data_IF_085984187943
#
_entry.id   IF_085984187943
#
_cell.length_a   1.000
_cell.length_b   1.000
_cell.length_c   1.000
_cell.angle_alpha   90.00
_cell.angle_beta   90.00
_cell.angle_gamma   90.00
#
_symmetry.space_group_name_H-M   'P 1'
#
loop_
_entity.id
_entity.type
_entity.pdbx_description
1 polymer ?
#
# COMPACT_ATOMS: atom_id res chain seq x y z
N UNK A 1 14.82 -3.89 -3.47
CA UNK A 1 13.75 -4.17 -2.69
C UNK A 1 12.14 -4.01 -3.22
N UNK A 2 11.50 -5.03 -3.29
CA UNK A 2 10.10 -4.55 -4.02
C UNK A 2 9.92 -3.34 -3.06
N UNK A 3 8.86 -2.31 -3.44
CA UNK A 3 8.30 -1.35 -2.74
C UNK A 3 6.48 -1.30 -2.72
N UNK A 4 5.90 -1.98 -1.83
CA UNK A 4 4.55 -2.57 -1.89
C UNK A 4 4.20 -1.86 -0.42
N UNK A 5 3.32 -0.54 -1.33
CA UNK A 5 2.60 0.21 -0.20
C UNK A 5 1.13 -0.65 0.57
N UNK A 6 0.95 -0.09 1.65
CA UNK A 6 -0.46 -0.45 2.25
C UNK A 6 -0.63 0.42 2.93
N UNK A 7 -2.12 0.88 3.42
CA UNK A 7 -2.81 1.66 4.06
C UNK A 7 -3.48 0.72 5.65
N UNK A 8 -2.45 0.68 6.60
CA UNK A 8 -3.14 -0.27 7.19
C UNK A 8 -3.52 0.15 8.97
N UNK A 9 -4.21 -0.55 9.24
CA UNK A 9 -4.84 -0.28 10.84
C UNK A 9 -3.40 -0.36 11.79
N UNK A 10 -3.43 0.16 12.50
CA UNK A 10 -2.41 0.16 13.68
C UNK A 10 -2.77 0.20 14.93
N UNK A 11 -1.38 -0.75 15.55
CA UNK A 11 -2.06 -0.82 17.05
C UNK A 11 -0.60 -0.66 17.59
N UNK A 12 -1.26 -0.42 18.88
CA UNK A 12 -0.66 -0.36 20.40
C UNK A 12 1.54 -0.31 20.44
N UNK A 13 1.14 -1.59 20.08
CA UNK A 13 2.41 -2.79 20.66
C UNK A 13 3.32 -2.82 18.61
N UNK A 14 2.85 -1.31 17.88
CA UNK A 14 3.25 -1.29 16.42
C UNK A 14 3.46 -2.54 15.52
N UNK A 15 1.88 -3.13 15.73
CA UNK A 15 0.85 -4.35 14.72
C UNK A 15 0.81 -3.45 13.03
N UNK A 16 0.51 -3.25 12.81
CA UNK A 16 0.27 -3.38 11.69
C UNK A 16 -0.82 -4.41 10.49
N UNK A 17 -1.81 -3.97 10.44
CA UNK A 17 -2.94 -4.89 9.78
C UNK A 17 -3.76 -4.56 8.37
N UNK A 18 -4.08 -5.49 7.85
CA UNK A 18 -3.99 -5.46 6.17
C UNK A 18 -5.70 -6.47 6.34
N UNK A 19 -6.88 -5.98 5.71
CA UNK A 19 -7.54 -6.78 5.85
C UNK A 19 -8.37 -6.87 7.06
N UNK A 20 -9.99 -6.90 7.03
CA UNK A 20 -11.03 -7.01 7.78
C UNK A 20 -11.72 -8.48 7.77
N UNK A 21 -12.63 -8.72 8.73
CA UNK A 21 -13.52 -9.68 8.68
C UNK A 21 -13.91 -10.32 10.33
N UNK A 22 -15.64 -9.81 10.50
CA UNK A 22 -16.14 -10.35 11.78
C UNK A 22 -15.57 -9.64 12.80
N UNK A 23 -15.59 -8.26 13.31
CA UNK A 23 -14.57 -7.45 13.87
C UNK A 23 -13.54 -7.76 14.15
N UNK A 24 -12.60 -8.46 13.29
CA UNK A 24 -11.17 -8.65 13.29
C UNK A 24 -10.50 -8.31 12.28
N UNK A 25 -9.32 -7.50 12.65
CA UNK A 25 -7.94 -7.41 11.35
C UNK A 25 -6.88 -8.34 11.70
N UNK A 26 -6.67 -8.64 10.29
CA UNK A 26 -5.39 -9.69 9.90
C UNK A 26 -4.07 -8.57 10.26
N UNK A 27 -3.36 -8.56 10.86
CA UNK A 27 -1.99 -8.32 11.31
C UNK A 27 -0.90 -9.05 10.32
N UNK A 28 -0.29 -8.41 9.83
CA UNK A 28 0.79 -8.65 8.56
C UNK A 28 2.18 -7.93 8.67
N UNK A 29 2.30 -7.09 9.94
CA UNK A 29 3.40 -6.23 10.16
C UNK A 29 3.54 -6.15 11.79
N UNK A 30 4.47 -6.23 12.23
CA UNK A 30 5.02 -6.06 13.73
C UNK A 30 6.38 -5.49 13.68
N UNK A 31 6.22 -3.97 14.02
CA UNK A 31 7.52 -2.71 13.76
C UNK A 31 7.46 -2.82 12.47
N UNK A 32 8.81 -2.90 11.98
CA UNK A 32 9.49 -2.48 10.67
C UNK A 32 9.39 -3.90 9.98
N UNK A 33 9.31 -5.13 10.22
CA UNK A 33 9.00 -6.40 9.88
C UNK A 33 7.81 -7.15 9.05
N UNK A 34 7.54 -7.30 7.82
CA UNK A 34 6.77 -7.96 7.71
C UNK A 34 6.51 -9.59 8.17
N UNK A 35 5.37 -9.82 8.35
CA UNK A 35 4.86 -10.96 8.84
C UNK A 35 5.05 -12.16 7.79
N UNK A 36 5.34 -13.51 7.70
CA UNK A 36 5.02 -14.68 6.71
C UNK A 36 3.81 -14.85 7.37
N UNK A 37 2.62 -15.70 5.89
CA UNK A 37 1.81 -16.08 6.02
C UNK A 37 1.15 -17.08 7.53
N UNK A 38 2.24 -18.02 7.92
CA UNK A 38 2.08 -18.57 8.96
C UNK A 38 2.40 -17.83 9.97
N UNK A 39 2.80 -16.42 10.15
CA UNK A 39 2.66 -15.81 11.68
C UNK A 39 1.82 -14.85 11.67
N UNK A 40 0.83 -14.71 10.88
CA UNK A 40 -0.39 -13.96 10.72
C UNK A 40 -1.29 -14.28 11.84
N UNK A 41 -1.77 -13.29 12.20
CA UNK A 41 -2.82 -13.43 13.59
C UNK A 41 -4.15 -12.26 13.13
N UNK A 42 -4.71 -12.49 14.13
CA UNK A 42 -6.32 -11.59 14.18
C UNK A 42 -6.60 -11.02 15.33
N UNK A 43 -6.57 -9.78 15.38
CA UNK A 43 -6.72 -9.09 16.36
C UNK A 43 -8.41 -7.93 16.11
N UNK A 44 -9.01 -8.02 17.60
CA UNK A 44 -9.85 -7.18 17.91
C UNK A 44 -10.33 -5.59 16.72
N UNK A 45 -11.30 -5.42 16.09
CA UNK A 45 -11.16 -3.97 15.44
C UNK A 45 -10.96 -2.76 16.48
N UNK A 46 -11.35 -3.03 18.01
CA UNK A 46 -11.35 -1.98 19.08
C UNK A 46 -10.04 -1.62 19.24
N UNK A 47 -9.25 -2.52 19.26
CA UNK A 47 -7.99 -2.35 19.46
C UNK A 47 -6.92 -1.23 18.76
N UNK A 48 -7.30 -1.17 17.49
CA UNK A 48 -7.09 -0.21 16.43
C UNK A 48 -6.97 1.08 17.05
N UNK A 49 -5.75 1.75 17.01
CA UNK A 49 -5.26 2.91 17.65
C UNK A 49 -5.07 4.24 16.53
N UNK A 50 -4.99 3.69 15.35
CA UNK A 50 -4.97 4.61 14.18
C UNK A 50 -4.75 3.98 12.35
N UNK A 51 -4.03 4.78 11.73
CA UNK A 51 -3.94 4.34 10.77
C UNK A 51 -2.29 5.02 9.89
N UNK A 52 -1.76 4.47 9.47
CA UNK A 52 -0.39 4.74 8.92
C UNK A 52 -0.42 3.49 7.36
N UNK A 53 0.45 4.45 6.28
CA UNK A 53 0.61 3.76 5.32
C UNK A 53 1.92 3.36 5.06
N UNK A 54 2.23 2.05 5.08
CA UNK A 54 3.83 1.50 5.48
C UNK A 54 4.44 0.53 3.82
N UNK A 55 5.60 0.57 3.83
CA UNK A 55 6.14 -0.35 2.79
C UNK A 55 6.80 -1.57 3.21
N UNK A 56 6.52 -2.58 2.41
CA UNK A 56 7.36 -3.45 2.54
C UNK A 56 9.14 -3.62 2.93
N UNK A 57 9.17 -2.49 2.30
CA UNK A 57 10.82 -2.26 2.21
C UNK A 57 11.34 -1.41 4.17
N UNK A 58 10.10 -1.39 4.57
CA UNK A 58 10.13 -1.03 6.62
C UNK A 58 9.72 0.61 6.53
N UNK A 59 9.71 1.58 5.59
CA UNK A 59 9.23 2.84 5.51
C UNK A 59 7.74 2.70 6.16
N UNK A 60 7.85 4.09 7.55
CA UNK A 60 6.57 4.21 7.37
C UNK A 60 6.29 5.31 7.32
N UNK A 61 5.19 5.85 6.89
CA UNK A 61 4.43 7.23 6.78
C UNK A 61 4.12 7.53 8.74
N UNK A 62 3.75 8.96 8.30
CA UNK A 62 3.29 9.59 9.53
C UNK A 62 1.41 8.52 10.15
N UNK A 63 1.87 8.50 11.43
CA UNK A 63 0.88 8.08 12.10
C UNK A 63 -0.50 9.07 12.23
N UNK A 64 -1.51 8.42 12.13
CA UNK A 64 -2.98 8.89 11.88
C UNK A 64 -3.47 8.48 13.06
N UNK A 65 -3.79 8.87 14.36
CA UNK A 65 -4.91 8.69 15.61
C UNK A 65 -6.48 8.51 15.41
N UNK A 66 -6.50 7.27 15.68
CA UNK A 66 -8.59 7.06 15.34
C UNK A 66 -8.89 7.92 16.91
N UNK A 67 -10.14 8.64 16.32
CA UNK A 67 -10.20 9.76 17.29
C UNK A 67 -11.65 8.70 18.08
N UNK A 68 -11.70 8.66 19.30
CA UNK A 68 -13.03 8.01 20.17
C UNK A 68 -14.37 8.28 19.63
N UNK A 69 -14.43 9.48 19.15
CA UNK A 69 -15.89 10.12 19.02
C UNK A 69 -16.06 11.14 17.82
N UNK A 70 -16.91 11.18 16.80
CA UNK A 70 -16.97 11.95 15.78
C UNK A 70 -16.26 13.60 16.29
N UNK A 71 -16.82 13.86 17.52
CA UNK A 71 -16.42 15.38 18.71
C UNK A 71 -14.87 15.72 18.27
N UNK A 72 -14.51 14.31 18.44
CA UNK A 72 -12.83 14.61 18.78
C UNK A 72 -11.99 14.52 17.43
N UNK A 73 -12.36 14.31 16.31
CA UNK A 73 -11.91 14.90 15.41
C UNK A 73 -11.13 15.31 15.32
N UNK A 74 -10.16 15.86 14.41
CA UNK A 74 -9.15 16.67 14.10
C UNK A 74 -8.25 16.60 13.48
N UNK A 75 -8.83 16.72 11.90
CA UNK A 75 -7.49 16.73 10.69
C UNK A 75 -6.13 17.28 10.91
N UNK A 76 -6.41 18.42 11.35
CA UNK A 76 -4.95 19.47 11.30
C UNK A 76 -3.89 18.07 13.00
N UNK A 77 -4.60 17.80 13.36
CA UNK A 77 -3.54 16.72 14.16
C UNK A 77 -3.55 15.78 13.98
N UNK A 78 -4.34 15.46 13.13
CA UNK A 78 -4.08 13.80 12.60
C UNK A 78 -4.81 13.18 13.33
N UNK A 79 -5.97 13.35 13.81
CA UNK A 79 -7.19 12.89 14.63
C UNK A 79 -8.14 12.74 13.46
N UNK A 80 -8.84 10.99 13.43
CA UNK A 80 -9.92 11.05 12.59
C UNK A 80 -10.72 9.72 13.13
N UNK A 81 -11.98 10.15 13.03
CA UNK A 81 -12.92 9.47 14.06
C UNK A 81 -13.63 8.43 12.64
N UNK A 82 -13.91 7.13 12.71
CA UNK A 82 -14.06 6.38 11.86
C UNK A 82 -15.12 5.22 12.73
N UNK A 83 -16.29 5.01 12.75
CA UNK A 83 -17.26 3.60 12.64
C UNK A 83 -16.66 2.81 12.72
N UNK A 84 -15.78 2.59 11.40
CA UNK A 84 -15.30 0.75 10.68
C UNK A 84 -13.58 1.37 11.04
N UNK A 85 -13.26 0.05 11.31
CA UNK A 85 -11.68 -0.15 11.35
C UNK A 85 -10.71 0.28 10.00
N UNK A 86 -11.44 0.75 8.87
CA UNK A 86 -10.75 1.40 7.84
C UNK A 86 -11.11 3.33 8.06
N UNK A 87 -10.16 3.93 7.71
CA UNK A 87 -10.07 5.28 7.86
C UNK A 87 -11.17 5.81 6.76
N UNK A 88 -12.32 6.68 6.73
CA UNK A 88 -13.10 7.37 5.88
C UNK A 88 -12.72 7.77 4.53
N UNK A 89 -13.20 7.60 3.44
CA UNK A 89 -12.94 7.53 2.44
C UNK A 89 -12.25 8.97 1.47
N UNK A 90 -13.02 9.95 2.61
CA UNK A 90 -12.41 11.18 2.44
C UNK A 90 -10.74 11.49 2.96
N UNK A 91 -10.70 10.66 3.55
CA UNK A 91 -9.52 10.97 4.61
C UNK A 91 -7.98 9.90 4.07
N UNK A 92 -8.51 9.03 3.25
CA UNK A 92 -7.58 7.79 2.74
C UNK A 92 -6.65 9.09 1.86
N UNK A 93 -6.63 9.54 0.96
CA UNK A 93 -5.81 10.34 0.49
C UNK A 93 -5.18 11.35 0.73
N UNK A 94 -5.50 12.18 2.24
CA UNK A 94 -4.71 12.84 3.30
C UNK A 94 -3.80 12.07 4.16
N UNK A 95 -3.93 10.28 4.39
CA UNK A 95 -3.29 9.69 4.68
C UNK A 95 -2.48 8.66 4.23
N UNK A 96 -2.61 8.46 3.08
CA UNK A 96 -1.61 7.93 2.06
C UNK A 96 -1.24 8.31 1.64
N UNK A 97 -0.78 9.84 0.61
CA UNK A 97 -1.04 10.40 -0.63
C UNK A 97 -0.02 10.77 -1.00
N UNK A 98 0.80 11.48 -0.23
CA UNK A 98 1.69 12.31 -0.23
C UNK A 98 2.87 11.54 0.26
N UNK A 99 3.39 11.59 1.22
CA UNK A 99 4.47 11.10 1.79
C UNK A 99 4.97 9.97 1.35
N UNK A 100 3.87 8.68 0.76
CA UNK A 100 4.08 7.75 0.23
C UNK A 100 5.09 7.68 -1.15
N UNK A 101 4.23 8.55 -2.00
CA UNK A 101 4.42 8.98 -3.12
C UNK A 101 5.80 9.69 -3.07
N UNK A 102 6.54 10.73 -2.17
CA UNK A 102 7.65 10.91 -1.97
C UNK A 102 8.73 9.74 -1.89
N UNK A 103 8.47 8.78 -1.05
CA UNK A 103 9.07 7.24 -0.49
C UNK A 103 9.87 6.64 -1.66
N UNK A 104 8.49 6.44 -2.71
CA UNK A 104 8.95 5.49 -4.01
C UNK A 104 9.47 6.66 -4.79
N UNK A 105 9.26 7.77 -5.30
CA UNK A 105 9.63 8.36 -5.88
C UNK A 105 11.20 8.25 -6.27
N UNK A 106 12.57 8.36 -5.61
CA UNK A 106 13.44 7.65 -5.95
C UNK A 106 13.77 6.86 -6.98
N UNK A 107 13.02 5.40 -6.48
CA UNK A 107 13.07 3.66 -6.95
C UNK A 107 12.38 4.33 -8.23
N UNK A 108 11.13 5.05 -8.56
CA UNK A 108 10.51 5.24 -9.80
C UNK A 108 11.52 5.93 -10.88
N UNK A 109 11.89 7.37 -10.12
CA UNK A 109 12.72 7.50 -10.83
C UNK A 109 14.15 6.79 -11.32
N UNK A 110 14.58 6.10 -11.16
CA UNK A 110 15.61 5.08 -11.04
C UNK A 110 14.96 3.87 -12.30
N UNK A 111 13.98 3.37 -11.99
CA UNK A 111 13.05 2.45 -13.17
C UNK A 111 13.19 3.53 -14.29
N UNK A 112 12.98 4.76 -14.08
CA UNK A 112 12.52 5.43 -15.42
C UNK A 112 13.77 5.65 -16.31
N UNK A 113 14.47 6.45 -15.36
CA UNK A 113 16.38 6.36 -16.32
C UNK A 113 16.61 5.19 -16.71
N UNK A 114 16.74 4.09 -16.00
CA UNK A 114 16.74 3.24 -16.93
C UNK A 114 16.32 2.47 -18.16
N UNK A 115 15.04 3.14 -18.11
CA UNK A 115 13.93 2.37 -20.07
C UNK A 115 14.79 2.75 -21.07
N UNK A 116 15.74 3.64 -21.19
CA UNK A 116 16.02 3.61 -22.84
C UNK A 116 17.27 2.93 -23.14
N UNK A 117 17.72 2.14 -21.63
CA UNK A 117 18.81 1.27 -22.15
C UNK A 117 18.25 -0.01 -22.16
N UNK A 118 17.27 -0.41 -22.11
CA UNK A 118 17.02 -1.51 -22.14
C UNK A 118 16.04 -2.10 -23.28
N UNK A 119 16.77 -3.93 -23.15
CA UNK A 119 15.87 -4.37 -24.34
C UNK A 119 14.34 -4.75 -24.57
N UNK A 120 14.31 -4.44 -25.37
CA UNK A 120 12.63 -4.56 -25.79
C UNK A 120 11.66 -5.40 -24.36
N UNK A 121 11.96 -6.73 -24.07
CA UNK A 121 11.71 -7.39 -23.25
C UNK A 121 12.28 -7.10 -21.82
N UNK A 122 12.73 -6.44 -21.89
CA UNK A 122 12.99 -5.54 -20.56
C UNK A 122 12.63 -4.59 -20.25
N UNK A 123 12.11 -3.75 -20.69
CA UNK A 123 11.29 -2.27 -21.37
C UNK A 123 10.49 -2.41 -20.81
N UNK A 124 9.44 -3.81 -21.04
CA UNK A 124 7.95 -4.11 -20.92
C UNK A 124 7.69 -4.19 -19.40
N UNK A 125 8.71 -4.89 -18.92
CA UNK A 125 9.02 -4.89 -17.58
C UNK A 125 8.74 -3.70 -16.78
N UNK A 126 10.36 -3.08 -16.83
CA UNK A 126 10.18 -2.07 -16.35
C UNK A 126 9.30 -0.78 -16.75
N UNK A 127 8.19 -0.60 -17.41
CA UNK A 127 7.46 0.23 -17.75
C UNK A 127 6.03 -0.72 -16.69
N UNK A 128 5.84 -1.61 -16.71
CA UNK A 128 5.10 -2.38 -15.38
C UNK A 128 5.17 -2.17 -13.90
N UNK A 129 6.90 -1.79 -13.78
CA UNK A 129 7.28 -1.45 -12.45
C UNK A 129 6.92 0.07 -12.53
N UNK A 130 7.34 0.61 -13.36
CA UNK A 130 7.18 2.52 -13.35
C UNK A 130 5.78 2.52 -13.02
N UNK A 131 4.91 1.94 -13.49
CA UNK A 131 3.42 2.34 -12.99
C UNK A 131 2.83 1.68 -11.92
N UNK A 132 3.39 0.54 -11.66
CA UNK A 132 3.24 0.08 -10.42
C UNK A 132 3.66 1.24 -9.26
N UNK A 133 4.81 2.08 -9.46
CA UNK A 133 5.35 3.07 -8.83
C UNK A 133 4.81 4.33 -9.13
N UNK A 134 3.91 4.31 -9.34
CA UNK A 134 2.81 5.59 -9.68
C UNK A 134 3.10 6.34 -11.16
N UNK A 135 4.15 5.94 -11.56
CA UNK A 135 4.08 6.71 -12.66
C UNK A 135 2.95 6.40 -13.96
N UNK A 136 2.97 8.16 -14.72
CA UNK A 136 2.16 8.39 -15.47
C UNK A 136 2.68 7.99 -16.84
N UNK A 137 1.59 8.00 -17.64
CA UNK A 137 2.58 7.83 -19.50
C UNK A 137 3.21 8.57 -20.10
N UNK A 138 2.42 9.81 -19.12
CA UNK A 138 3.59 11.05 -19.52
C UNK A 138 5.33 11.13 -19.39
N UNK A 139 5.27 10.74 -18.05
CA UNK A 139 6.62 10.22 -17.29
C UNK A 139 7.03 9.25 -18.56
N UNK A 140 6.59 8.19 -18.37
CA UNK A 140 7.24 7.06 -19.14
C UNK A 140 7.75 7.68 -20.68
N UNK A 141 6.81 8.10 -21.36
CA UNK A 141 7.20 8.84 -22.37
C UNK A 141 8.23 9.45 -22.35
N UNK A 142 8.10 10.09 -21.89
CA UNK A 142 9.43 11.47 -21.49
C UNK A 142 10.38 10.61 -21.22
N UNK A 143 10.60 9.34 -20.60
CA UNK A 143 12.07 8.55 -20.29
C UNK A 143 12.69 7.74 -21.57
N UNK A 144 11.20 7.26 -22.41
CA UNK A 144 11.50 6.77 -23.45
C UNK A 144 11.76 7.45 -24.40
N UNK A 145 11.43 9.15 -24.75
CA UNK A 145 11.76 9.87 -25.86
C UNK A 145 10.61 9.75 -26.39
N UNK A 146 9.55 9.53 -26.23
CA UNK A 146 7.80 9.14 -26.96
C UNK A 146 7.20 10.01 -26.62
N UNK A 147 5.95 10.28 -27.37
CA UNK A 147 4.99 10.79 -27.25
C UNK A 147 4.08 10.19 -25.77
N UNK A 148 2.94 10.52 -25.30
CA UNK A 148 2.39 9.46 -24.24
C UNK A 148 1.76 8.68 -24.95
N UNK A 149 0.93 9.02 -26.16
CA UNK A 149 -0.06 7.93 -27.03
C UNK A 149 0.76 6.63 -28.07
N UNK A 150 2.11 7.49 -28.14
CA UNK A 150 3.10 6.45 -28.45
C UNK A 150 3.45 5.41 -27.56
N UNK A 151 3.85 5.91 -26.06
CA UNK A 151 3.78 4.95 -25.29
C UNK A 151 2.99 4.24 -24.90
N UNK A 152 1.86 4.85 -24.86
CA UNK A 152 0.21 4.18 -24.11
C UNK A 152 -0.17 2.68 -25.49
N UNK A 153 0.29 2.90 -26.66
CA UNK A 153 0.03 2.09 -27.60
C UNK A 153 0.75 1.34 -27.84
N UNK A 154 2.10 1.31 -27.71
CA UNK A 154 3.16 0.18 -27.31
C UNK A 154 3.24 -0.75 -26.26
N UNK A 155 3.00 0.09 -24.92
CA UNK A 155 3.09 -0.72 -23.47
C UNK A 155 1.76 -0.71 -22.34
N UNK A 156 0.56 -0.52 -23.48
CA UNK A 156 -0.73 -0.88 -22.59
C UNK A 156 -0.82 -2.24 -22.06
N UNK A 157 -0.32 -2.90 -22.05
CA UNK A 157 -0.29 -4.17 -22.04
C UNK A 157 0.62 -4.47 -20.72
N UNK A 158 1.73 -4.11 -21.08
CA UNK A 158 2.83 -3.84 -19.95
C UNK A 158 1.69 -4.72 -18.61
N UNK A 159 2.81 -5.83 -17.74
CA UNK A 159 2.41 -6.50 -16.81
C UNK A 159 2.45 -5.82 -15.86
N UNK A 160 1.35 -4.65 -14.59
CA UNK A 160 0.67 -4.48 -13.76
C UNK A 160 0.50 -5.49 -12.94
N UNK A 161 1.12 -5.95 -11.59
CA UNK A 161 0.56 -6.51 -10.83
C UNK A 161 -0.04 -6.42 -9.73
N UNK A 162 -1.20 -6.25 -10.07
CA UNK A 162 -2.40 -5.92 -9.01
C UNK A 162 -2.58 -6.26 -8.06
N UNK A 163 -2.31 -7.56 -8.10
CA UNK A 163 -2.44 -8.69 -7.12
C UNK A 163 -1.18 -9.26 -6.91
N UNK A 164 -0.34 -9.77 -5.25
CA UNK A 164 0.69 -9.67 -5.27
C UNK A 164 0.20 -11.01 -4.71
N UNK A 165 1.50 -11.87 -4.59
CA UNK A 165 1.54 -13.07 -4.00
C UNK A 165 0.65 -12.90 -2.55
N UNK A 166 1.84 -11.72 -1.78
CA UNK A 166 0.82 -11.51 -0.67
C UNK A 166 -0.70 -11.08 -0.13
N UNK A 167 -0.89 -10.29 -1.29
CA UNK A 167 -2.42 -10.75 -1.18
C UNK A 167 -3.34 -11.69 -1.17
N UNK A 168 -2.73 -12.25 -2.20
CA UNK A 168 -3.56 -13.78 -1.67
C UNK A 168 -3.30 -14.66 -0.64
N UNK A 169 -1.85 -14.70 -0.06
CA UNK A 169 -2.01 -15.16 1.27
C UNK A 169 -2.91 -14.37 2.48
N UNK A 170 -2.92 -12.94 2.59
CA UNK A 170 -3.53 -12.60 3.35
C UNK A 170 -5.17 -12.75 3.43
N UNK A 171 -5.83 -13.10 2.18
CA UNK A 171 -7.11 -13.24 1.83
C UNK A 171 -7.25 -14.95 2.87
N UNK A 172 -6.48 -15.45 1.97
CA UNK A 172 -6.24 -17.18 2.75
C UNK A 172 -6.30 -17.35 4.23
N UNK A 173 -5.78 -16.31 4.80
CA UNK A 173 -5.38 -16.41 6.10
C UNK A 173 -6.14 -16.02 7.16
N UNK A 174 -7.31 -14.92 6.43
CA UNK A 174 -8.20 -13.66 7.02
C UNK A 174 -9.35 -14.91 7.29
N UNK A 175 -9.68 -15.64 5.70
CA UNK A 175 -10.78 -16.75 6.06
C UNK A 175 -10.54 -17.83 7.06
N UNK A 176 -9.48 -18.61 6.84
CA UNK A 176 -8.95 -19.41 7.94
C UNK A 176 -9.15 -18.71 9.28
N UNK A 177 -8.26 -17.56 9.58
CA UNK A 177 -8.60 -16.97 10.83
C UNK A 177 -9.87 -16.56 11.52
N UNK A 178 -10.78 -16.09 10.86
CA UNK A 178 -12.19 -15.79 11.55
C UNK A 178 -13.26 -16.89 11.33
N UNK A 179 -13.02 -18.31 10.39
CA UNK A 179 -13.88 -18.88 10.16
C UNK A 179 -13.79 -19.74 11.36
N UNK A 180 -14.94 -20.10 12.64
CA UNK A 180 -14.84 -20.90 13.93
C UNK A 180 -14.53 -22.12 13.42
N UNK A 181 -13.55 -22.80 14.13
CA UNK A 181 -13.74 -23.82 14.22
C UNK A 181 -15.05 -24.88 14.77
N UNK A 182 -15.52 -25.58 13.89
CA UNK A 182 -16.71 -26.87 14.03
C UNK A 182 -16.22 -27.76 15.18
#
# INVERSE_FOLDING_TARGET
MRHEGLLGATFADGGVGAGYAEGKVLIVKLGDRDLEPEEYHVRPDNEITGWAHVCSCGWRGTHWRRAATPRDQDLPARRVWSPHPSPPMDTIDLISGHEYGEHIAPVRDDVLASLPHLPADRALTAVGQARELGASWTDIATAAGLTPEDAHARWQHAPVQVFTRRHGAQLAALTRLCTPAD
#
